data_IF_468701850033
#
_entry.id   IF_468701850033
#
_cell.length_a   1.000
_cell.length_b   1.000
_cell.length_c   1.000
_cell.angle_alpha   90.00
_cell.angle_beta   90.00
_cell.angle_gamma   90.00
#
_symmetry.space_group_name_H-M   'P 1'
#
loop_
_entity.id
_entity.type
_entity.pdbx_description
1 polymer ?
#
# COMPACT_ATOMS: atom_id res chain seq x y z
N UNK A 1 4.88 -28.15 -41.46
CA UNK A 1 4.32 -27.14 -40.91
C UNK A 1 4.21 -27.12 -39.95
N UNK A 2 4.40 -26.00 -39.14
CA UNK A 2 4.87 -25.51 -37.98
C UNK A 2 4.78 -24.10 -37.10
N UNK A 3 4.44 -23.89 -35.90
CA UNK A 3 3.44 -22.86 -35.02
C UNK A 3 4.72 -22.04 -35.08
N UNK A 4 4.69 -21.16 -35.74
CA UNK A 4 5.11 -19.69 -35.61
C UNK A 4 5.23 -18.45 -34.60
N UNK A 5 5.67 -18.42 -33.99
CA UNK A 5 5.47 -17.55 -33.01
C UNK A 5 4.05 -17.56 -32.36
N UNK A 6 3.18 -16.54 -31.60
CA UNK A 6 2.05 -16.26 -31.24
C UNK A 6 1.14 -16.70 -32.38
N UNK A 7 0.32 -17.41 -32.23
CA UNK A 7 -1.17 -17.91 -33.33
C UNK A 7 -0.75 -17.51 -34.88
N UNK A 8 0.36 -17.88 -35.36
CA UNK A 8 0.97 -18.19 -36.92
C UNK A 8 1.10 -19.35 -37.28
N UNK A 9 0.50 -20.39 -38.30
CA UNK A 9 0.82 -21.62 -39.12
C UNK A 9 1.84 -20.82 -40.06
N UNK A 10 3.30 -21.63 -40.46
CA UNK A 10 4.35 -20.98 -41.19
C UNK A 10 4.71 -22.87 -41.79
N UNK A 11 5.63 -22.84 -42.77
CA UNK A 11 6.70 -23.76 -43.31
C UNK A 11 7.49 -23.49 -42.40
N UNK A 12 8.63 -24.28 -42.21
CA UNK A 12 9.98 -24.46 -41.78
C UNK A 12 10.85 -25.58 -41.98
N UNK A 13 12.06 -25.45 -42.07
CA UNK A 13 13.65 -26.12 -42.38
C UNK A 13 14.04 -27.53 -42.00
N UNK A 14 13.81 -27.33 -40.47
CA UNK A 14 14.33 -27.15 -40.02
C UNK A 14 14.18 -29.21 -39.32
N UNK A 15 13.25 -29.95 -39.97
CA UNK A 15 13.10 -30.96 -40.09
C UNK A 15 11.55 -31.36 -38.65
N UNK A 16 11.27 -32.79 -38.76
CA UNK A 16 9.76 -33.22 -37.97
C UNK A 16 10.45 -33.78 -36.83
N UNK A 17 11.20 -32.96 -36.28
CA UNK A 17 11.67 -33.02 -34.51
C UNK A 17 11.52 -31.80 -34.31
N UNK A 18 11.08 -30.88 -34.01
CA UNK A 18 10.77 -29.45 -33.72
C UNK A 18 9.45 -29.28 -33.32
N UNK A 19 9.42 -29.35 -31.93
CA UNK A 19 8.14 -29.20 -31.20
C UNK A 19 6.99 -28.43 -31.84
N UNK A 20 7.22 -27.53 -32.32
CA UNK A 20 6.58 -26.60 -32.98
C UNK A 20 5.88 -27.47 -34.25
N UNK A 21 6.39 -28.60 -34.86
CA UNK A 21 6.18 -29.13 -36.35
C UNK A 21 5.36 -30.22 -35.94
N UNK A 22 5.24 -30.56 -34.56
CA UNK A 22 4.33 -31.72 -33.95
C UNK A 22 2.89 -31.69 -33.94
N UNK A 23 1.82 -32.08 -34.04
CA UNK A 23 0.63 -31.64 -34.21
C UNK A 23 -0.36 -32.49 -33.95
N UNK A 24 -1.26 -32.44 -32.74
CA UNK A 24 -2.28 -33.65 -32.24
C UNK A 24 -3.51 -33.60 -33.01
N UNK A 25 -3.81 -34.56 -33.84
CA UNK A 25 -5.08 -34.95 -34.26
C UNK A 25 -6.08 -35.47 -33.43
N UNK A 26 -7.30 -34.95 -33.10
CA UNK A 26 -7.98 -35.34 -32.26
C UNK A 26 -9.58 -35.20 -32.85
N UNK A 27 -11.01 -35.40 -32.01
CA UNK A 27 -12.05 -35.58 -32.24
C UNK A 27 -12.28 -33.79 -31.60
N UNK A 28 -13.06 -32.90 -32.27
CA UNK A 28 -13.74 -31.77 -31.45
C UNK A 28 -13.81 -32.39 -30.19
N UNK A 29 -14.62 -32.99 -29.97
CA UNK A 29 -15.04 -33.50 -28.54
C UNK A 29 -14.56 -33.73 -27.61
N UNK A 30 -13.27 -34.77 -27.62
CA UNK A 30 -12.08 -34.92 -27.14
C UNK A 30 -11.21 -33.62 -26.75
N UNK A 31 -11.27 -32.93 -27.41
CA UNK A 31 -10.36 -31.66 -27.57
C UNK A 31 -10.94 -30.56 -26.42
N UNK A 32 -12.28 -30.79 -26.68
CA UNK A 32 -13.30 -29.65 -25.72
C UNK A 32 -13.25 -30.12 -24.00
N UNK A 33 -13.61 -31.67 -24.14
CA UNK A 33 -13.21 -32.16 -22.95
C UNK A 33 -11.99 -32.13 -22.10
N UNK A 34 -10.78 -32.48 -23.28
CA UNK A 34 -8.96 -31.54 -22.59
C UNK A 34 -8.79 -30.51 -22.00
N UNK A 35 -9.06 -29.83 -23.01
CA UNK A 35 -9.81 -28.44 -22.23
C UNK A 35 -9.96 -27.81 -21.06
N UNK A 36 -11.37 -28.64 -20.62
CA UNK A 36 -11.83 -28.48 -19.70
C UNK A 36 -11.39 -28.79 -18.73
N UNK A 37 -10.68 -30.07 -18.58
CA UNK A 37 -10.00 -30.84 -17.81
C UNK A 37 -8.84 -29.94 -17.36
N UNK A 38 -8.05 -29.61 -18.31
CA UNK A 38 -6.86 -28.86 -18.02
C UNK A 38 -6.81 -27.70 -17.56
N UNK A 39 -8.47 -27.02 -17.82
CA UNK A 39 -8.88 -25.67 -16.92
C UNK A 39 -9.09 -25.81 -15.69
N UNK A 40 -10.02 -26.77 -15.50
CA UNK A 40 -10.25 -27.11 -13.78
C UNK A 40 -9.12 -27.66 -13.01
N UNK A 41 -8.35 -28.21 -13.67
CA UNK A 41 -7.07 -29.11 -13.01
C UNK A 41 -6.43 -27.53 -12.50
N UNK A 42 -6.53 -27.01 -13.47
CA UNK A 42 -5.57 -25.68 -12.95
C UNK A 42 -5.76 -24.53 -11.68
N UNK A 43 -7.17 -24.50 -11.88
CA UNK A 43 -8.21 -24.46 -10.77
C UNK A 43 -7.74 -24.73 -9.35
N UNK A 44 -7.80 -26.11 -9.51
CA UNK A 44 -7.66 -26.73 -8.66
C UNK A 44 -6.08 -27.18 -7.55
N UNK A 45 -5.73 -27.35 -8.76
CA UNK A 45 -4.26 -27.22 -8.14
C UNK A 45 -3.79 -25.66 -8.04
N UNK A 46 -4.77 -24.65 -7.71
CA UNK A 46 -4.24 -23.29 -7.84
C UNK A 46 -4.07 -22.89 -6.41
N UNK A 47 -3.19 -22.08 -5.84
CA UNK A 47 -3.33 -21.70 -4.59
C UNK A 47 -3.41 -20.39 -4.29
N UNK A 48 -3.99 -19.59 -4.93
CA UNK A 48 -4.92 -18.00 -5.62
C UNK A 48 -5.24 -17.78 -3.66
N UNK A 49 -4.75 -16.43 -3.39
CA UNK A 49 -5.20 -16.08 -2.01
C UNK A 49 -6.99 -16.01 -1.73
N UNK A 50 -7.62 -16.02 -1.30
CA UNK A 50 -9.07 -15.82 -0.72
C UNK A 50 -9.61 -14.38 -1.80
N UNK A 51 -10.58 -14.62 -2.63
CA UNK A 51 -10.44 -13.45 -3.36
C UNK A 51 -9.37 -12.80 -4.31
N UNK A 52 -9.11 -14.08 -4.81
CA UNK A 52 -8.32 -12.82 -6.17
C UNK A 52 -9.18 -13.32 -7.41
N UNK A 53 -9.20 -12.14 -7.91
CA UNK A 53 -9.84 -11.43 -9.22
C UNK A 53 -9.53 -12.57 -10.25
N UNK A 54 -10.94 -12.45 -11.04
CA UNK A 54 -11.05 -13.85 -12.35
C UNK A 54 -10.67 -12.50 -13.68
N UNK A 55 -9.75 -12.94 -14.18
CA UNK A 55 -9.53 -12.48 -15.47
C UNK A 55 -10.86 -12.86 -17.09
N UNK A 56 -11.50 -13.48 -16.57
CA UNK A 56 -12.25 -14.25 -17.49
C UNK A 56 -13.59 -14.36 -16.61
N UNK A 57 -14.96 -14.61 -17.88
CA UNK A 57 -16.11 -15.03 -17.68
C UNK A 57 -16.42 -15.94 -17.21
N UNK A 58 -16.53 -16.57 -16.11
CA UNK A 58 -16.51 -17.61 -15.58
C UNK A 58 -17.40 -17.85 -14.39
N UNK A 59 -18.66 -18.75 -13.99
CA UNK A 59 -19.25 -19.43 -12.83
C UNK A 59 -18.18 -20.78 -13.24
N UNK A 60 -17.17 -20.91 -11.83
CA UNK A 60 -16.61 -22.33 -11.75
C UNK A 60 -17.51 -23.16 -11.27
N UNK A 61 -18.69 -23.33 -10.74
CA UNK A 61 -19.58 -24.36 -10.65
C UNK A 61 -20.08 -24.27 -11.98
N UNK A 62 -20.67 -23.92 -12.58
CA UNK A 62 -21.51 -24.08 -13.90
C UNK A 62 -20.31 -24.63 -15.15
N UNK A 63 -19.08 -24.40 -14.56
CA UNK A 63 -18.26 -25.02 -15.20
C UNK A 63 -17.83 -26.50 -15.46
N UNK A 64 -17.71 -26.70 -14.33
CA UNK A 64 -17.81 -27.98 -13.22
C UNK A 64 -18.79 -28.64 -13.71
N UNK A 65 -20.21 -28.63 -13.53
CA UNK A 65 -21.51 -29.22 -13.87
C UNK A 65 -21.32 -29.17 -15.11
N UNK A 66 -20.99 -28.56 -16.28
CA UNK A 66 -20.75 -28.58 -17.80
C UNK A 66 -20.06 -29.97 -17.83
N UNK A 67 -18.59 -29.78 -17.51
CA UNK A 67 -17.55 -30.90 -17.41
C UNK A 67 -18.29 -32.12 -17.19
N UNK A 68 -18.45 -32.56 -15.75
CA UNK A 68 -19.55 -33.49 -15.73
C UNK A 68 -20.71 -34.10 -15.90
N UNK A 69 -21.56 -33.34 -16.55
CA UNK A 69 -22.70 -33.61 -17.76
C UNK A 69 -21.96 -34.25 -19.24
N UNK A 70 -20.74 -33.44 -19.74
CA UNK A 70 -20.55 -33.77 -20.69
C UNK A 70 -19.09 -34.95 -21.04
N UNK A 71 -19.06 -35.03 -19.77
CA UNK A 71 -18.22 -36.76 -19.41
C UNK A 71 -19.05 -37.78 -18.74
N UNK A 72 -20.32 -37.59 -18.65
CA UNK A 72 -21.09 -38.88 -18.50
C UNK A 72 -21.38 -39.89 -19.47
N UNK A 73 -21.90 -40.77 -18.83
CA UNK A 73 -22.04 -41.86 -20.23
C UNK A 73 -23.19 -41.80 -20.32
N UNK A 74 -23.35 -41.69 -21.53
CA UNK A 74 -24.54 -41.21 -22.56
C UNK A 74 -24.28 -39.87 -22.95
N UNK A 75 -23.37 -38.94 -22.70
CA UNK A 75 -23.06 -37.50 -23.11
C UNK A 75 -24.11 -36.95 -24.66
N UNK A 76 -24.42 -36.54 -24.50
CA UNK A 76 -25.75 -35.79 -25.71
C UNK A 76 -24.54 -34.19 -26.28
N UNK A 77 -25.03 -34.31 -27.66
CA UNK A 77 -24.30 -33.23 -28.30
C UNK A 77 -24.45 -32.03 -28.10
N UNK A 78 -25.97 -31.38 -27.18
CA UNK A 78 -26.21 -30.38 -26.59
C UNK A 78 -24.99 -30.40 -25.03
N UNK A 79 -24.82 -31.59 -24.39
CA UNK A 79 -23.87 -31.36 -23.19
C UNK A 79 -22.29 -30.85 -23.81
N UNK A 80 -21.84 -31.31 -24.71
CA UNK A 80 -20.93 -30.78 -25.19
C UNK A 80 -20.83 -29.88 -25.86
N UNK A 81 -21.92 -29.17 -26.47
CA UNK A 81 -22.32 -27.62 -26.39
C UNK A 81 -22.00 -26.92 -25.55
N UNK A 82 -22.45 -26.89 -24.61
CA UNK A 82 -22.69 -26.93 -23.39
C UNK A 82 -21.11 -26.50 -22.86
N UNK A 83 -20.42 -27.26 -22.37
CA UNK A 83 -19.14 -27.52 -22.53
C UNK A 83 -18.23 -26.27 -22.83
N UNK A 84 -18.68 -26.64 -24.35
CA UNK A 84 -17.83 -25.83 -25.25
C UNK A 84 -17.89 -24.21 -25.15
N UNK A 85 -19.25 -23.94 -25.06
CA UNK A 85 -19.60 -22.52 -24.33
C UNK A 85 -19.09 -21.40 -23.10
N UNK A 86 -18.83 -22.92 -22.17
CA UNK A 86 -17.99 -22.56 -21.16
C UNK A 86 -16.44 -22.45 -21.14
N UNK A 87 -15.60 -23.25 -22.14
CA UNK A 87 -13.97 -22.83 -22.72
C UNK A 87 -13.49 -21.58 -23.33
N UNK A 88 -15.20 -21.42 -23.98
CA UNK A 88 -15.03 -19.94 -25.01
C UNK A 88 -15.27 -18.99 -24.03
N UNK A 89 -15.88 -19.04 -22.91
CA UNK A 89 -15.73 -17.94 -21.91
C UNK A 89 -14.44 -17.85 -20.93
N UNK A 90 -13.82 -19.29 -20.63
CA UNK A 90 -13.13 -19.22 -19.89
C UNK A 90 -11.75 -18.91 -20.59
N UNK A 91 -12.02 -18.64 -22.57
CA UNK A 91 -10.66 -18.28 -22.66
C UNK A 91 -11.34 -16.62 -23.37
N UNK A 92 -12.45 -16.07 -23.03
CA UNK A 92 -12.00 -14.54 -23.07
C UNK A 92 -11.89 -13.52 -22.08
N UNK A 93 -11.14 -12.86 -22.26
CA UNK A 93 -10.26 -11.73 -21.36
C UNK A 93 -11.36 -11.09 -20.96
N UNK A 94 -11.85 -10.61 -19.76
CA UNK A 94 -12.29 -9.73 -19.44
C UNK A 94 -11.48 -8.65 -18.05
N UNK A 95 -11.15 -7.49 -18.20
CA UNK A 95 -10.64 -7.13 -17.40
C UNK A 95 -11.17 -6.45 -16.24
N UNK A 96 -10.78 -7.29 -14.85
CA UNK A 96 -11.93 -7.32 -13.78
C UNK A 96 -11.22 -6.20 -13.17
N UNK A 97 -10.18 -5.09 -13.43
CA UNK A 97 -9.65 -4.57 -12.69
C UNK A 97 -10.40 -2.88 -12.87
N UNK A 98 -11.01 -2.54 -11.80
CA UNK A 98 -11.45 -1.00 -11.83
C UNK A 98 -10.68 0.42 -11.54
N UNK A 99 -10.84 1.34 -12.03
CA UNK A 99 -10.34 2.59 -11.59
C UNK A 99 -10.77 2.71 -10.49
N UNK A 100 -10.20 3.93 -9.66
CA UNK A 100 -10.71 4.20 -8.39
C UNK A 100 -10.63 3.01 -7.21
N UNK A 101 -10.15 1.85 -7.56
CA UNK A 101 -10.14 0.42 -6.75
C UNK A 101 -8.73 0.23 -5.88
N UNK A 102 -8.68 -0.24 -5.23
CA UNK A 102 -7.42 -0.96 -4.57
C UNK A 102 -7.28 -2.03 -4.36
N UNK A 103 -5.67 -2.68 -4.91
CA UNK A 103 -5.32 -4.46 -4.83
C UNK A 103 -4.36 -4.52 -3.87
N UNK A 104 -3.88 -5.70 -4.51
CA UNK A 104 -2.73 -6.32 -4.02
C UNK A 104 -2.27 -6.96 -4.64
N UNK A 105 -0.87 -7.41 -5.32
CA UNK A 105 -0.34 -8.24 -6.26
C UNK A 105 0.44 -9.40 -5.40
N UNK A 106 -0.21 -10.86 -5.44
CA UNK A 106 0.34 -11.92 -4.94
C UNK A 106 1.19 -12.37 -6.08
N UNK A 107 2.46 -13.08 -5.66
CA UNK A 107 2.99 -13.67 -6.90
C UNK A 107 2.84 -14.76 -7.14
N UNK A 108 2.89 -16.13 -7.94
CA UNK A 108 2.38 -17.08 -8.69
C UNK A 108 3.85 -17.69 -8.12
N UNK A 109 5.09 -17.60 -8.06
CA UNK A 109 5.94 -17.96 -7.68
C UNK A 109 5.20 -18.90 -6.57
N UNK A 110 6.62 -20.09 -6.15
CA UNK A 110 7.03 -21.25 -5.29
C UNK A 110 7.31 -19.87 -3.81
N UNK A 111 7.77 -19.06 -4.26
CA UNK A 111 8.35 -18.12 -3.32
C UNK A 111 7.47 -17.00 -2.26
N UNK A 112 6.54 -17.27 -3.12
CA UNK A 112 4.62 -16.66 -2.95
C UNK A 112 4.77 -15.65 -1.89
N UNK A 113 4.50 -14.09 -2.45
CA UNK A 113 5.06 -12.43 -2.22
C UNK A 113 4.36 -11.68 -2.48
N UNK A 114 3.94 -10.66 -1.65
CA UNK A 114 3.18 -9.39 -2.13
C UNK A 114 4.13 -8.71 -2.33
N UNK A 115 4.07 -7.93 -3.77
CA UNK A 115 3.97 -6.76 -4.05
C UNK A 115 3.85 -5.58 -2.95
N UNK A 116 6.08 -4.79 -2.71
CA UNK A 116 5.16 -3.66 -1.86
C UNK A 116 6.47 -3.03 -2.10
N UNK A 117 6.29 -1.87 -1.48
CA UNK A 117 7.46 -0.75 -1.70
C UNK A 117 8.84 -1.06 -0.33
N UNK A 118 10.01 -0.89 -0.47
CA UNK A 118 10.95 -1.50 0.67
C UNK A 118 10.71 -0.14 1.52
N UNK A 119 10.63 -0.71 3.15
CA UNK A 119 10.37 0.17 3.99
C UNK A 119 12.19 1.06 4.03
N UNK A 120 12.99 0.90 3.65
CA UNK A 120 14.23 1.31 4.17
C UNK A 120 14.89 2.38 2.45
N UNK A 121 13.95 1.71 1.58
CA UNK A 121 14.76 2.68 -0.08
C UNK A 121 12.95 3.26 -0.46
N UNK A 122 12.78 4.49 -0.45
CA UNK A 122 11.47 5.03 -0.70
C UNK A 122 11.14 4.53 -2.29
N UNK A 123 11.56 4.12 -3.23
CA UNK A 123 11.40 4.13 -4.37
C UNK A 123 11.22 2.40 -4.75
N UNK A 124 12.38 1.89 -4.03
CA UNK A 124 12.61 0.27 -4.35
C UNK A 124 11.35 -0.90 -4.21
N UNK A 125 10.67 -1.57 -5.01
CA UNK A 125 9.87 -2.61 -4.67
C UNK A 125 10.42 -3.76 -4.38
N UNK A 126 9.82 -3.99 -3.67
CA UNK A 126 10.16 -5.60 -2.81
C UNK A 126 8.67 -6.92 -2.67
N UNK A 127 9.29 -7.43 -3.13
CA UNK A 127 7.94 -8.84 -2.55
C UNK A 127 8.21 -9.71 -1.39
N UNK A 128 7.49 -9.45 -0.47
CA UNK A 128 7.30 -9.70 1.15
C UNK A 128 6.82 -10.49 0.96
N UNK A 129 6.49 -11.62 1.80
CA UNK A 129 5.44 -12.92 2.74
C UNK A 129 4.88 -11.69 3.49
N UNK A 130 5.13 -10.99 4.37
CA UNK A 130 4.49 -10.55 5.55
C UNK A 130 3.91 -9.27 5.32
N UNK A 131 3.31 -8.75 3.85
CA UNK A 131 3.35 -7.42 3.43
C UNK A 131 1.29 -7.48 3.04
N UNK A 132 1.15 -8.83 3.57
CA UNK A 132 -0.40 -8.71 3.30
C UNK A 132 -1.11 -7.52 3.24
N UNK A 133 -1.25 -7.16 4.83
CA UNK A 133 -1.99 -6.12 5.17
C UNK A 133 -1.33 -4.65 5.27
N UNK A 134 0.10 -4.92 4.50
CA UNK A 134 0.97 -3.62 4.82
C UNK A 134 0.20 -2.68 4.06
N UNK A 135 0.32 -0.97 4.31
CA UNK A 135 0.18 -0.06 3.56
C UNK A 135 0.84 0.08 2.30
N UNK A 136 2.41 -0.37 2.16
CA UNK A 136 3.20 -0.35 1.15
C UNK A 136 2.68 -1.32 0.21
N UNK A 137 1.58 -2.26 0.70
CA UNK A 137 1.49 -3.33 -0.62
C UNK A 137 0.34 -3.17 -1.59
N UNK A 138 -0.46 -1.40 -0.97
CA UNK A 138 -1.82 -0.99 -1.80
C UNK A 138 -1.37 -0.53 -2.87
N UNK A 139 -1.77 -1.27 -4.19
CA UNK A 139 -1.74 -0.84 -5.39
C UNK A 139 -3.22 -0.32 -6.19
N UNK A 140 -3.08 1.19 -6.92
CA UNK A 140 -4.36 1.29 -7.87
C UNK A 140 -3.75 1.26 -9.20
N UNK A 141 -5.01 1.47 -10.09
CA UNK A 141 -4.84 1.51 -11.26
C UNK A 141 -5.33 2.75 -12.08
N UNK A 142 -4.47 3.30 -12.67
CA UNK A 142 -5.09 4.56 -13.37
C UNK A 142 -5.15 4.53 -15.22
N UNK A 143 -6.20 4.27 -15.84
CA UNK A 143 -6.09 4.24 -17.12
C UNK A 143 -5.44 5.67 -18.03
N UNK A 144 -5.02 5.64 -18.78
CA UNK A 144 -4.08 6.03 -19.54
C UNK A 144 -4.84 6.47 -21.06
N UNK A 145 -5.53 7.96 -21.07
CA UNK A 145 -6.71 8.26 -21.86
C UNK A 145 -6.32 8.44 -22.71
N UNK A 146 -4.87 9.05 -23.53
CA UNK A 146 -3.96 8.85 -24.60
C UNK A 146 -3.52 7.16 -25.27
N UNK A 147 -3.97 6.43 -24.80
CA UNK A 147 -3.25 4.77 -24.88
C UNK A 147 -4.49 3.62 -24.61
N UNK A 148 -5.38 3.66 -24.97
CA UNK A 148 -6.22 2.77 -24.34
C UNK A 148 -6.25 1.24 -24.24
N UNK A 149 -6.65 0.80 -23.04
CA UNK A 149 -6.13 -0.61 -22.42
C UNK A 149 -4.67 -0.78 -22.08
N UNK A 150 -3.97 0.47 -21.46
CA UNK A 150 -3.23 0.82 -20.81
C UNK A 150 -3.09 1.67 -19.46
N UNK A 151 -2.41 1.25 -18.13
CA UNK A 151 -2.64 1.41 -17.07
C UNK A 151 -1.15 2.33 -16.25
N UNK A 152 -1.35 2.74 -15.76
CA UNK A 152 -0.24 3.60 -14.66
C UNK A 152 -0.63 2.69 -13.62
N UNK A 153 0.31 2.22 -12.78
CA UNK A 153 0.40 1.44 -11.25
C UNK A 153 0.77 2.44 -10.39
N UNK A 154 0.22 2.89 -9.57
CA UNK A 154 0.12 3.92 -8.65
C UNK A 154 0.21 3.02 -7.11
N UNK A 155 1.57 3.48 -6.56
CA UNK A 155 1.52 2.66 -4.92
C UNK A 155 2.26 3.80 -4.02
N UNK A 156 2.27 4.12 -3.34
CA UNK A 156 2.87 5.38 -1.81
C UNK A 156 2.45 6.33 -2.58
N UNK A 157 1.41 7.11 -3.24
CA UNK A 157 1.30 8.14 -4.22
C UNK A 157 1.93 8.65 -5.30
N UNK A 158 3.17 7.47 -5.90
CA UNK A 158 4.13 7.77 -7.01
C UNK A 158 3.58 6.27 -8.11
N UNK A 159 4.31 6.10 -9.13
CA UNK A 159 3.83 5.70 -10.08
C UNK A 159 5.01 4.56 -10.04
N UNK A 160 4.92 3.30 -11.02
CA UNK A 160 5.29 2.57 -11.00
C UNK A 160 6.46 2.55 -12.24
N UNK A 161 7.80 2.91 -12.18
CA UNK A 161 8.33 3.29 -13.29
C UNK A 161 8.33 1.94 -14.30
N UNK A 162 9.18 2.72 -16.00
CA UNK A 162 9.18 1.60 -16.70
C UNK A 162 10.43 0.50 -16.67
N UNK A 163 10.52 -0.38 -17.52
CA UNK A 163 11.65 -1.23 -17.34
C UNK A 163 12.67 -0.33 -18.10
N UNK A 164 13.92 -0.61 -17.71
CA UNK A 164 14.82 -0.14 -17.95
C UNK A 164 16.26 -1.32 -18.91
N UNK A 165 16.14 -2.64 -18.30
CA UNK A 165 17.51 -3.53 -18.49
C UNK A 165 16.86 -4.75 -17.86
N UNK A 166 17.52 -5.77 -18.33
CA UNK A 166 17.14 -7.12 -17.44
C UNK A 166 17.91 -6.82 -15.94
N UNK A 167 16.82 -7.56 -15.08
CA UNK A 167 17.60 -7.47 -13.82
C UNK A 167 17.95 -6.23 -12.92
N UNK A 168 17.33 -5.06 -13.59
CA UNK A 168 17.69 -4.07 -13.31
C UNK A 168 15.92 -3.56 -12.36
N UNK A 169 16.26 -3.36 -10.91
CA UNK A 169 14.64 -2.49 -10.24
C UNK A 169 14.01 -0.98 -11.14
N UNK A 170 12.97 -2.14 -11.08
CA UNK A 170 11.76 -1.26 -11.33
C UNK A 170 11.55 -0.26 -10.09
N UNK A 171 11.70 0.93 -10.15
CA UNK A 171 11.59 1.65 -9.18
C UNK A 171 10.14 2.64 -9.13
N UNK A 172 9.37 2.80 -7.88
CA UNK A 172 8.52 4.24 -7.97
C UNK A 172 9.22 5.26 -8.44
N UNK A 173 8.14 5.96 -9.27
CA UNK A 173 8.92 7.68 -9.94
C UNK A 173 7.79 8.60 -9.40
N UNK A 174 8.32 9.86 -8.95
CA UNK A 174 7.18 10.94 -9.47
C UNK A 174 5.90 11.43 -10.61
N UNK A 175 4.89 11.68 -10.15
CA UNK A 175 4.25 12.00 -11.33
C UNK A 175 4.28 12.79 -12.39
N UNK A 176 5.32 13.54 -12.16
CA UNK A 176 6.34 14.55 -13.20
C UNK A 176 7.00 13.83 -14.23
N UNK A 177 7.42 12.81 -13.84
CA UNK A 177 8.63 11.41 -14.60
C UNK A 177 8.47 11.25 -15.97
N UNK A 178 9.10 11.28 -16.68
CA UNK A 178 9.21 11.01 -17.98
C UNK A 178 9.75 9.10 -17.86
N UNK A 179 10.38 8.38 -16.50
CA UNK A 179 10.13 7.63 -16.77
C UNK A 179 8.93 6.67 -16.10
N UNK A 180 7.71 6.88 -16.30
CA UNK A 180 6.57 6.24 -16.03
C UNK A 180 6.31 4.91 -16.33
N UNK A 181 6.05 3.61 -15.99
CA UNK A 181 5.64 2.51 -17.13
C UNK A 181 4.59 2.87 -17.71
N UNK A 182 4.38 2.21 -18.40
CA UNK A 182 2.64 1.84 -19.16
C UNK A 182 2.02 0.46 -19.26
N UNK A 183 1.56 0.10 -18.42
CA UNK A 183 1.35 -1.24 -18.12
C UNK A 183 -0.12 -2.09 -18.86
N UNK A 184 0.38 -3.16 -19.96
CA UNK A 184 -1.09 -4.01 -20.56
C UNK A 184 -1.36 -4.81 -19.52
N UNK A 185 -2.51 -4.96 -18.93
CA UNK A 185 -2.98 -6.34 -18.26
C UNK A 185 -3.60 -7.40 -19.36
N UNK A 186 -2.86 -8.53 -18.73
CA UNK A 186 -3.14 -9.89 -19.89
C UNK A 186 -3.83 -10.88 -18.63
N UNK A 187 -4.35 -11.94 -18.80
CA UNK A 187 -4.95 -12.88 -18.27
C UNK A 187 -3.61 -14.28 -18.56
N UNK A 188 -3.55 -14.78 -17.74
CA UNK A 188 -2.97 -16.59 -18.02
C UNK A 188 -3.96 -17.14 -17.23
N UNK A 189 -4.62 -18.07 -17.48
CA UNK A 189 -5.30 -19.34 -17.31
C UNK A 189 -5.97 -18.89 -15.91
N UNK A 190 -7.23 -17.67 -16.21
CA UNK A 190 -8.24 -17.45 -15.78
C UNK A 190 -8.66 -16.54 -14.74
N UNK A 191 -7.29 -16.34 -13.63
CA UNK A 191 -7.50 -15.66 -12.20
C UNK A 191 -5.42 -15.20 -12.86
N UNK A 192 -4.59 -15.43 -12.90
CA UNK A 192 -2.98 -15.17 -13.03
C UNK A 192 -2.96 -13.95 -14.20
N UNK A 193 -2.27 -13.24 -13.70
CA UNK A 193 -2.29 -12.03 -14.47
C UNK A 193 -1.03 -11.80 -14.99
N UNK A 194 -0.22 -11.21 -16.08
CA UNK A 194 0.95 -10.48 -16.57
C UNK A 194 0.46 -8.84 -16.59
N UNK A 195 1.66 -8.20 -16.41
CA UNK A 195 1.68 -6.68 -16.39
C UNK A 195 2.88 -6.30 -17.35
N UNK A 196 2.64 -6.07 -18.69
CA UNK A 196 3.40 -5.95 -19.62
C UNK A 196 3.46 -4.20 -19.66
N UNK A 197 4.97 -3.98 -19.54
CA UNK A 197 5.60 -2.62 -19.63
C UNK A 197 5.61 -2.28 -21.33
N UNK A 198 4.81 -1.27 -22.06
CA UNK A 198 4.25 -1.23 -23.20
C UNK A 198 5.53 0.72 -23.40
N UNK A 199 5.84 1.15 -22.32
CA UNK A 199 6.62 2.05 -22.79
C UNK A 199 7.65 1.63 -23.11
N UNK A 200 8.48 0.76 -22.69
CA UNK A 200 9.99 0.03 -22.87
C UNK A 200 9.95 -0.46 -24.04
N UNK A 201 8.73 -1.29 -24.77
CA UNK A 201 8.57 -2.47 -26.02
C UNK A 201 9.30 -3.34 -25.98
N UNK A 202 10.18 -3.79 -25.16
CA UNK A 202 10.97 -5.03 -24.65
C UNK A 202 10.35 -6.21 -24.07
N UNK A 203 10.80 -7.26 -25.27
CA UNK A 203 9.92 -8.75 -24.69
C UNK A 203 10.37 -9.21 -22.87
N UNK A 204 11.30 -8.38 -22.82
CA UNK A 204 11.39 -8.33 -21.09
C UNK A 204 10.71 -7.31 -19.92
N UNK A 205 9.99 -6.75 -20.58
CA UNK A 205 9.22 -5.88 -20.12
C UNK A 205 8.01 -6.44 -18.76
N UNK A 206 8.04 -7.28 -18.86
CA UNK A 206 6.65 -7.68 -17.35
C UNK A 206 7.54 -7.37 -16.36
N UNK A 207 6.71 -7.08 -15.65
CA UNK A 207 7.10 -6.56 -13.65
C UNK A 207 7.34 -8.31 -13.54
N UNK A 208 7.92 -8.76 -12.90
CA UNK A 208 9.03 -9.79 -12.70
C UNK A 208 9.53 -9.57 -10.79
N UNK A 209 8.85 -10.79 -9.73
CA UNK A 209 9.55 -10.70 -9.00
C UNK A 209 10.47 -11.80 -8.91
N UNK A 210 11.97 -11.01 -8.98
CA UNK A 210 13.31 -11.85 -8.66
C UNK A 210 13.45 -11.46 -6.95
N UNK A 211 13.40 -12.92 -6.39
CA UNK A 211 13.60 -13.18 -4.97
C UNK A 211 12.83 -11.89 -4.35
N UNK A 212 13.51 -11.00 -3.85
CA UNK A 212 13.57 -9.66 -3.77
C UNK A 212 13.07 -8.54 -3.84
N UNK A 213 13.49 -8.53 -5.45
CA UNK A 213 13.04 -7.37 -5.71
C UNK A 213 12.40 -7.09 -7.57
N UNK A 214 11.46 -6.37 -7.75
CA UNK A 214 10.80 -5.87 -8.70
C UNK A 214 11.56 -5.39 -9.69
N UNK A 215 11.73 -6.88 -10.86
CA UNK A 215 12.74 -6.28 -12.11
C UNK A 215 11.79 -6.66 -13.09
N UNK A 216 12.34 -5.84 -14.79
CA UNK A 216 11.91 -6.28 -15.87
C UNK A 216 12.15 -7.90 -16.07
N UNK A 217 11.33 -8.89 -16.72
CA UNK A 217 12.01 -10.14 -16.87
C UNK A 217 11.01 -10.60 -18.28
N UNK A 218 10.78 -11.97 -18.98
CA UNK A 218 10.38 -12.99 -19.91
C UNK A 218 8.92 -12.93 -19.31
N UNK A 219 7.64 -13.63 -19.69
CA UNK A 219 6.69 -13.74 -18.93
C UNK A 219 6.58 -15.56 -18.49
N UNK A 220 7.90 -15.55 -17.33
CA UNK A 220 7.49 -16.74 -17.07
C UNK A 220 7.00 -16.83 -15.10
N UNK A 221 6.57 -17.88 -14.68
CA UNK A 221 5.87 -18.08 -13.46
C UNK A 221 5.89 -16.82 -12.22
N UNK A 222 7.71 -16.13 -12.14
CA UNK A 222 7.70 -14.51 -11.23
C UNK A 222 6.94 -13.83 -12.02
N UNK A 223 7.15 -13.55 -13.55
CA UNK A 223 6.21 -12.47 -13.84
C UNK A 223 4.60 -12.60 -13.78
N UNK A 224 4.12 -13.84 -13.17
CA UNK A 224 2.63 -14.04 -13.06
C UNK A 224 1.96 -13.36 -11.94
N UNK A 225 0.81 -12.95 -11.53
CA UNK A 225 0.42 -12.44 -10.36
C UNK A 225 -1.04 -12.70 -10.11
N UNK A 226 -1.35 -13.07 -8.67
CA UNK A 226 -2.86 -12.73 -8.44
C UNK A 226 -3.44 -11.30 -8.57
N UNK A 227 -4.46 -10.73 -8.60
CA UNK A 227 -4.54 -9.40 -8.22
C UNK A 227 -5.69 -9.63 -7.00
N UNK A 228 -5.23 -8.76 -5.82
CA UNK A 228 -6.41 -9.38 -4.81
C UNK A 228 -7.29 -7.64 -4.38
N UNK A 229 -8.23 -7.54 -3.93
CA UNK A 229 -9.12 -6.51 -3.87
C UNK A 229 -8.32 -6.04 -2.36
N UNK A 230 -7.71 -4.85 -1.97
CA UNK A 230 -7.24 -3.98 -0.73
C UNK A 230 -8.38 -3.97 -0.37
N UNK A 231 -9.28 -4.85 0.61
CA UNK A 231 -10.19 -3.74 1.31
C UNK A 231 -10.12 -3.15 2.70
N UNK A 232 -8.98 -3.35 2.88
CA UNK A 232 -8.12 -3.01 4.60
C UNK A 232 -6.81 -3.07 4.65
N UNK A 233 -6.15 -2.32 5.70
CA UNK A 233 -4.77 -2.57 5.58
C UNK A 233 -4.84 -2.63 7.70
N UNK A 234 -3.61 -2.91 7.74
CA UNK A 234 -3.51 -2.96 9.12
C UNK A 234 -2.13 -1.65 9.82
N UNK A 235 -2.49 -1.16 10.97
CA UNK A 235 -1.44 -0.08 11.82
C UNK A 235 -1.15 -0.77 12.74
N UNK A 236 0.54 -0.95 12.91
CA UNK A 236 0.58 -1.56 14.23
C UNK A 236 0.47 0.00 15.13
N UNK A 237 0.48 -0.25 16.53
CA UNK A 237 0.14 0.59 17.66
C UNK A 237 1.41 0.03 18.61
N UNK A 238 1.67 1.39 19.44
CA UNK A 238 2.90 1.45 20.25
C UNK A 238 2.17 1.91 21.58
N UNK A 239 2.24 1.15 22.53
CA UNK A 239 1.32 0.99 24.05
C UNK A 239 2.34 2.04 24.68
N UNK A 240 1.43 2.91 25.00
CA UNK A 240 1.84 3.92 25.80
C UNK A 240 1.24 4.44 27.02
N UNK A 241 1.41 4.23 28.34
CA UNK A 241 0.05 4.09 29.57
C UNK A 241 -0.77 3.19 28.74
N UNK A 242 -1.81 3.70 29.31
CA UNK A 242 -3.17 2.22 29.32
C UNK A 242 -3.57 2.44 27.84
N UNK A 243 -2.74 2.81 27.05
CA UNK A 243 -3.31 2.81 25.87
C UNK A 243 -2.15 2.08 24.85
N UNK A 244 -2.60 2.28 23.37
CA UNK A 244 -1.79 1.96 22.11
C UNK A 244 -2.22 3.27 21.07
N UNK A 245 -0.72 3.59 20.91
CA UNK A 245 -1.26 4.95 19.93
C UNK A 245 -0.14 4.55 18.32
N UNK A 246 -0.65 4.98 17.00
CA UNK A 246 0.07 5.41 15.84
C UNK A 246 -0.13 6.59 15.37
N UNK A 247 0.76 7.12 14.36
CA UNK A 247 0.21 8.29 13.34
C UNK A 247 0.24 8.01 12.13
N UNK A 248 -0.61 8.24 11.09
CA UNK A 248 -0.70 7.89 9.95
C UNK A 248 -1.22 9.16 9.16
N UNK A 249 -0.54 9.18 7.80
CA UNK A 249 -0.83 9.28 6.40
C UNK A 249 -0.57 8.18 5.47
N UNK A 250 -2.34 8.53 4.59
CA UNK A 250 -2.04 7.38 4.12
C UNK A 250 -2.43 8.09 2.52
N UNK A 251 -2.01 7.24 1.24
CA UNK A 251 -2.27 7.65 0.23
C UNK A 251 -3.92 7.47 -0.68
N UNK A 252 -4.69 7.04 0.47
CA UNK A 252 -6.19 6.47 0.20
C UNK A 252 -6.83 7.01 1.24
N UNK A 253 -8.18 6.54 0.80
CA UNK A 253 -9.22 7.07 1.83
C UNK A 253 -9.29 6.34 2.95
N UNK A 254 -9.41 6.48 4.15
CA UNK A 254 -9.72 5.00 5.50
C UNK A 254 -11.43 5.92 5.40
N UNK A 255 -12.03 4.82 4.97
CA UNK A 255 -13.71 5.07 4.95
C UNK A 255 -13.83 4.59 6.96
N UNK A 256 -13.69 3.66 7.55
CA UNK A 256 -13.54 3.09 8.77
C UNK A 256 -12.14 2.56 9.31
N UNK A 257 -12.64 2.78 10.82
CA UNK A 257 -11.65 2.01 12.06
C UNK A 257 -11.89 0.93 12.85
N UNK A 258 -11.22 0.05 13.06
CA UNK A 258 -11.50 -0.97 14.28
C UNK A 258 -10.20 -1.39 14.75
N UNK A 259 -10.30 -1.15 16.22
CA UNK A 259 -9.56 -1.83 17.10
C UNK A 259 -8.89 -0.51 17.30
N UNK A 260 -9.40 0.74 17.47
CA UNK A 260 -8.43 2.21 17.50
C UNK A 260 -9.80 3.56 17.04
N UNK A 261 -9.63 4.27 18.01
CA UNK A 261 -10.76 5.68 17.28
C UNK A 261 -9.06 6.72 16.32
N UNK A 262 -9.88 6.95 15.19
CA UNK A 262 -8.70 8.13 14.73
C UNK A 262 -9.54 9.12 14.87
N UNK A 263 -8.28 10.47 14.99
CA UNK A 263 -8.11 12.04 15.39
C UNK A 263 -7.68 12.59 14.25
N UNK A 264 -8.04 13.45 14.27
CA UNK A 264 -7.58 14.58 13.51
C UNK A 264 -7.40 16.01 14.13
N UNK A 265 -6.64 16.92 14.17
CA UNK A 265 -5.93 18.21 15.53
C UNK A 265 -5.76 19.16 14.52
N UNK A 266 -6.33 20.48 15.21
CA UNK A 266 -6.46 21.30 15.11
C UNK A 266 -5.54 22.27 16.04
N UNK A 267 -4.86 22.76 15.92
CA UNK A 267 -3.69 23.87 16.67
C UNK A 267 -4.66 25.01 17.70
N UNK A 268 -4.40 25.04 18.30
CA UNK A 268 -5.25 26.08 19.46
C UNK A 268 -4.02 27.90 18.93
N UNK A 269 -5.55 28.30 19.64
CA UNK A 269 -5.01 30.14 19.45
C UNK A 269 -3.76 30.70 19.34
N UNK A 270 -2.80 29.90 20.54
CA UNK A 270 -1.96 29.95 21.32
C UNK A 270 -0.61 28.94 20.06
N UNK A 271 -1.32 27.93 19.41
CA UNK A 271 -0.42 27.01 18.67
C UNK A 271 0.38 26.16 19.72
N UNK A 272 0.17 25.77 20.77
CA UNK A 272 0.72 25.31 21.70
C UNK A 272 0.07 24.13 21.83
N UNK A 273 -0.97 23.49 21.95
CA UNK A 273 -1.59 22.36 21.91
C UNK A 273 -2.42 22.19 20.80
N UNK A 274 -2.18 20.49 20.37
CA UNK A 274 -3.29 19.97 19.25
C UNK A 274 -4.62 19.51 19.87
N UNK A 275 -5.51 20.20 19.91
CA UNK A 275 -7.12 20.01 19.65
C UNK A 275 -7.83 18.56 18.59
N UNK A 276 -7.40 17.64 19.63
CA UNK A 276 -7.95 16.43 18.59
C UNK A 276 -9.61 15.82 18.64
N UNK A 277 -10.02 16.00 17.62
CA UNK A 277 -11.30 15.83 16.73
C UNK A 277 -11.48 14.32 16.30
N UNK A 278 -12.47 13.05 17.30
CA UNK A 278 -12.79 12.08 16.56
C UNK A 278 -13.28 11.84 15.36
N UNK A 279 -12.90 11.28 14.63
CA UNK A 279 -13.82 10.97 12.81
C UNK A 279 -13.70 9.23 13.06
N UNK A 280 -14.38 9.18 12.31
CA UNK A 280 -15.06 7.81 11.71
C UNK A 280 -14.03 7.36 10.68
N UNK A 281 -13.80 8.47 9.51
CA UNK A 281 -12.98 7.79 8.53
C UNK A 281 -12.06 9.38 8.05
N UNK A 282 -10.87 9.42 7.48
CA UNK A 282 -9.85 9.93 7.01
C UNK A 282 -9.50 10.18 5.76
N UNK A 283 -10.00 10.74 4.83
CA UNK A 283 -9.69 11.38 3.24
C UNK A 283 -8.13 11.45 3.39
N UNK A 284 -8.07 10.83 1.73
CA UNK A 284 -6.17 10.29 1.42
C UNK A 284 -5.62 11.77 1.61
N UNK A 285 -4.23 11.55 2.00
CA UNK A 285 -3.20 12.78 2.22
C UNK A 285 -3.55 13.62 3.43
N UNK A 286 -4.58 12.93 4.42
CA UNK A 286 -4.34 13.60 5.52
C UNK A 286 -3.42 13.13 6.92
N UNK A 287 -2.98 14.03 7.73
CA UNK A 287 -2.52 12.85 8.84
C UNK A 287 -3.29 13.01 10.28
N UNK A 288 -3.43 11.79 10.40
CA UNK A 288 -4.37 11.48 11.77
C UNK A 288 -3.16 10.69 12.85
N UNK A 289 -4.20 10.55 14.09
CA UNK A 289 -4.11 9.72 15.00
C UNK A 289 -4.72 8.52 15.47
N UNK A 290 -4.29 7.60 15.65
CA UNK A 290 -4.70 6.30 16.46
C UNK A 290 -4.98 6.20 17.92
N UNK A 291 -5.87 6.04 18.24
CA UNK A 291 -5.61 5.72 19.84
C UNK A 291 -6.78 4.58 20.15
N UNK A 292 -6.44 3.79 20.52
CA UNK A 292 -6.99 2.46 21.07
C UNK A 292 -6.14 1.57 22.24
N UNK A 293 -6.82 0.52 22.25
CA UNK A 293 -6.61 -0.73 23.27
C UNK A 293 -5.54 -1.50 22.54
N UNK A 294 -5.73 -1.97 21.17
CA UNK A 294 -5.12 -3.23 20.70
C UNK A 294 -3.95 -2.51 20.06
N UNK A 295 -2.99 -3.59 20.11
CA UNK A 295 -1.56 -3.50 19.06
C UNK A 295 -1.62 -3.02 18.02
N UNK A 296 -3.11 -3.15 17.15
CA UNK A 296 -3.03 -2.59 15.91
C UNK A 296 -4.48 -2.34 15.63
N UNK A 297 -4.60 -1.58 14.52
CA UNK A 297 -5.71 -0.80 14.05
C UNK A 297 -5.84 -1.63 12.84
N UNK A 298 -7.17 -1.68 12.19
CA UNK A 298 -7.56 -1.92 11.07
C UNK A 298 -7.96 -1.07 10.42
N UNK A 299 -7.54 -0.76 9.32
CA UNK A 299 -8.42 0.84 8.59
C UNK A 299 -8.82 0.13 7.69
N UNK A 300 -10.52 0.05 7.49
CA UNK A 300 -11.19 0.35 5.85
C UNK A 300 -10.96 1.15 4.59
N UNK A 301 -10.50 1.06 3.50
CA UNK A 301 -9.98 1.79 2.28
C UNK A 301 -11.40 1.94 1.53
N UNK A 302 -11.68 2.77 1.62
CA UNK A 302 -13.14 3.26 0.63
C UNK A 302 -13.48 4.93 1.01
N UNK A 303 -13.76 5.29 -0.20
CA UNK A 303 -14.58 6.80 0.28
C UNK A 303 -14.57 6.99 1.92
N UNK A 304 -14.24 8.29 2.36
CA UNK A 304 -14.41 8.45 3.66
C UNK A 304 -14.78 10.25 3.61
N UNK A 305 -15.86 10.54 4.28
CA UNK A 305 -16.40 11.80 4.53
C UNK A 305 -15.72 12.79 4.67
N UNK A 306 -15.61 14.07 4.44
CA UNK A 306 -14.88 15.18 4.15
C UNK A 306 -14.63 15.23 5.85
N UNK A 307 -13.61 15.71 6.30
CA UNK A 307 -13.13 16.68 7.61
C UNK A 307 -14.19 17.46 7.84
N UNK A 308 -14.40 17.56 9.20
CA UNK A 308 -15.37 18.38 10.04
C UNK A 308 -14.64 19.64 10.35
N UNK A 309 -13.70 19.18 10.71
CA UNK A 309 -12.37 20.16 10.87
C UNK A 309 -11.72 21.49 9.65
N UNK A 310 -11.57 22.57 9.77
CA UNK A 310 -11.09 23.14 8.82
C UNK A 310 -9.53 23.56 8.46
N UNK A 311 -8.73 23.48 9.54
CA UNK A 311 -7.37 23.05 9.64
C UNK A 311 -6.91 21.82 10.13
N UNK A 312 -6.43 20.70 9.59
CA UNK A 312 -5.53 19.62 10.18
C UNK A 312 -4.51 19.87 9.87
N UNK A 313 -3.34 20.85 11.54
CA UNK A 313 -2.17 21.03 11.16
C UNK A 313 -1.34 19.37 11.45
N UNK A 314 -1.83 18.15 10.94
CA UNK A 314 -1.16 16.78 10.89
C UNK A 314 -1.18 16.89 9.72
N UNK A 315 0.41 16.44 9.16
CA UNK A 315 0.49 16.26 8.18
C UNK A 315 1.63 15.04 8.00
N UNK A 316 2.12 14.89 6.86
CA UNK A 316 2.60 13.69 6.70
C UNK A 316 3.13 13.55 5.46
N UNK A 317 3.79 12.29 5.18
CA UNK A 317 4.66 11.87 3.96
C UNK A 317 4.08 10.39 3.76
N UNK A 318 4.30 9.76 2.18
CA UNK A 318 3.72 8.37 2.06
C UNK A 318 5.01 7.76 2.08
N UNK A 319 6.05 8.65 1.85
CA UNK A 319 7.97 8.15 1.70
C UNK A 319 8.84 8.77 2.49
N UNK A 320 9.21 7.50 3.09
CA UNK A 320 10.18 7.99 4.14
C UNK A 320 11.24 9.35 4.00
N UNK A 321 10.92 10.49 5.30
CA UNK A 321 11.80 11.39 4.89
C UNK A 321 12.99 11.34 5.77
N UNK A 322 14.24 11.21 5.02
CA UNK A 322 15.51 11.70 5.70
C UNK A 322 15.79 13.26 6.10
N UNK A 323 16.19 12.76 7.53
CA UNK A 323 16.25 13.92 8.60
C UNK A 323 17.81 14.36 8.33
N UNK A 324 18.31 15.64 8.31
CA UNK A 324 19.65 16.54 8.69
C UNK A 324 19.53 17.07 9.48
N UNK A 325 20.27 18.12 9.46
CA UNK A 325 20.52 19.19 10.37
C UNK A 325 19.49 20.38 10.06
N UNK A 326 19.46 20.38 9.01
CA UNK A 326 18.53 21.62 7.69
C UNK A 326 17.34 21.30 7.95
N UNK A 327 16.27 20.27 7.81
CA UNK A 327 15.35 20.50 8.28
C UNK A 327 14.48 19.63 9.72
N UNK A 328 15.54 19.42 10.57
CA UNK A 328 15.39 18.39 11.79
C UNK A 328 14.21 19.40 12.53
N UNK A 329 14.65 20.61 12.41
CA UNK A 329 14.11 21.33 13.09
C UNK A 329 12.51 21.55 12.83
N UNK A 330 12.22 21.38 11.31
CA UNK A 330 11.23 21.72 10.59
C UNK A 330 9.86 20.90 10.92
N UNK A 331 9.94 19.95 11.77
CA UNK A 331 9.08 18.99 11.86
C UNK A 331 8.67 18.81 13.27
N UNK A 332 7.95 18.23 13.84
CA UNK A 332 7.76 17.60 14.79
C UNK A 332 7.39 16.55 14.79
N UNK A 333 7.72 14.97 15.41
CA UNK A 333 7.63 13.91 15.54
C UNK A 333 6.71 13.28 16.33
N UNK A 334 5.66 12.73 15.91
CA UNK A 334 4.90 11.66 17.01
C UNK A 334 5.94 10.79 17.45
N UNK A 335 5.43 10.80 19.22
CA UNK A 335 6.59 9.92 19.70
C UNK A 335 6.05 10.01 21.43
N UNK A 336 6.69 9.44 22.32
CA UNK A 336 6.59 9.46 23.70
C UNK A 336 7.55 10.30 24.38
N UNK A 337 7.77 10.83 25.39
CA UNK A 337 8.51 11.67 26.11
C UNK A 337 8.27 11.67 27.52
N UNK A 338 9.34 11.05 28.41
CA UNK A 338 8.85 11.03 29.74
C UNK A 338 7.42 10.41 30.08
N UNK A 339 6.86 9.26 29.50
CA UNK A 339 5.79 8.87 30.05
C UNK A 339 4.84 9.63 29.12
N UNK A 340 4.88 10.63 28.42
CA UNK A 340 4.05 11.73 27.77
C UNK A 340 3.48 11.42 26.24
N UNK A 341 2.35 11.46 25.48
CA UNK A 341 2.58 11.01 24.23
C UNK A 341 1.72 12.75 23.46
N UNK A 342 2.60 12.25 22.83
CA UNK A 342 2.45 14.03 21.48
C UNK A 342 3.19 13.67 20.59
N UNK A 343 3.86 15.41 20.18
CA UNK A 343 4.54 15.64 19.11
C UNK A 343 5.75 16.27 19.51
N UNK A 344 6.79 15.88 19.35
CA UNK A 344 8.31 16.15 19.74
C UNK A 344 8.90 16.39 18.97
N UNK A 345 10.14 17.37 19.24
CA UNK A 345 11.39 17.61 17.92
C UNK A 345 12.54 16.27 18.34
N UNK A 346 12.67 16.04 16.82
CA UNK A 346 13.55 14.79 16.67
C UNK A 346 14.70 15.28 17.30
N UNK A 347 15.05 13.95 18.26
CA UNK A 347 16.33 13.95 18.57
C UNK A 347 17.44 13.78 17.81
N UNK A 348 18.54 14.25 17.65
CA UNK A 348 19.56 13.68 16.97
C UNK A 348 20.01 12.70 16.25
N UNK A 349 19.67 11.63 17.35
CA UNK A 349 19.94 10.27 17.14
C UNK A 349 18.74 9.09 15.89
N UNK A 350 17.53 10.47 15.38
CA UNK A 350 16.74 9.88 14.91
C UNK A 350 16.97 10.18 13.18
N UNK A 351 17.11 9.64 11.97
CA UNK A 351 17.66 10.10 11.17
C UNK A 351 16.72 9.88 9.66
N UNK A 352 15.41 9.69 10.64
CA UNK A 352 14.50 9.55 9.00
C UNK A 352 12.94 9.87 10.43
N UNK A 353 11.78 10.17 9.11
CA UNK A 353 10.21 10.05 9.25
C UNK A 353 10.11 9.03 8.30
N UNK A 354 9.72 7.56 9.59
CA UNK A 354 9.08 6.38 8.26
C UNK A 354 8.28 6.84 7.35
N UNK A 355 7.78 6.52 6.03
CA UNK A 355 6.94 6.28 5.50
C UNK A 355 5.55 6.08 6.26
N UNK A 356 4.31 6.78 5.50
CA UNK A 356 3.11 6.81 5.90
C UNK A 356 2.70 7.12 7.41
N UNK A 357 3.75 8.13 7.93
CA UNK A 357 4.00 8.94 8.88
C UNK A 357 3.41 10.25 9.44
N UNK A 358 2.07 10.36 10.05
CA UNK A 358 1.87 12.43 10.41
C UNK A 358 2.68 12.64 10.90
N UNK A 359 2.76 13.98 10.58
CA UNK A 359 3.81 15.14 11.59
C UNK A 359 3.17 15.97 11.89
N UNK A 360 3.81 17.40 12.70
CA UNK A 360 3.36 18.69 12.32
C UNK A 360 4.66 19.24 11.77
N UNK A 361 4.24 19.82 11.48
CA UNK A 361 5.65 21.07 10.36
C UNK A 361 5.47 22.07 11.13
N UNK A 362 6.95 22.50 11.17
CA UNK A 362 7.08 23.45 12.42
C UNK A 362 6.86 24.99 12.57
N UNK A 363 7.02 25.07 11.01
CA UNK A 363 6.44 26.60 10.69
C UNK A 363 5.12 27.22 11.09
N UNK A 364 3.96 25.92 11.24
CA UNK A 364 2.36 26.37 11.48
C UNK A 364 2.11 26.44 12.90
N UNK A 365 3.89 26.14 13.84
CA UNK A 365 3.98 26.67 15.33
C UNK A 365 4.87 28.08 15.49
N UNK A 366 4.33 28.54 17.38
CA UNK A 366 5.03 29.56 17.86
C UNK A 366 6.35 29.47 17.78
N UNK A 367 7.36 30.20 17.20
CA UNK A 367 9.30 30.09 17.32
C UNK A 367 9.08 29.67 18.52
N UNK A 368 10.22 28.09 18.52
CA UNK A 368 10.83 27.86 19.72
C UNK A 368 10.08 26.85 20.38
N UNK A 369 8.74 26.04 19.80
CA UNK A 369 8.52 25.07 20.88
C UNK A 369 8.96 23.80 20.30
N UNK A 370 8.98 23.27 21.22
CA UNK A 370 10.15 21.98 21.42
C UNK A 370 9.02 20.45 21.28
N UNK A 371 7.83 20.62 21.81
CA UNK A 371 6.98 19.59 21.79
C UNK A 371 5.44 20.41 22.10
N UNK A 372 4.16 19.52 21.40
CA UNK A 372 2.97 19.86 21.15
C UNK A 372 2.16 18.53 21.92
N UNK A 373 1.54 18.89 23.12
CA UNK A 373 0.54 18.13 23.63
C UNK A 373 -0.67 17.88 22.80
N UNK A 374 -1.62 16.43 22.99
CA UNK A 374 -2.35 16.33 22.00
C UNK A 374 -3.75 16.46 23.28
N UNK A 375 -5.19 17.34 22.93
CA UNK A 375 -6.04 17.33 23.80
C UNK A 375 -7.27 16.52 23.26
N UNK A 376 -7.66 15.80 24.24
CA UNK A 376 -9.14 14.86 23.37
C UNK A 376 -10.34 15.63 24.08
N UNK A 377 -10.31 16.36 24.46
CA UNK A 377 -11.56 17.04 24.87
C UNK A 377 -11.55 16.81 26.51
N UNK A 378 -10.81 17.32 27.68
CA UNK A 378 -10.82 17.39 29.20
C UNK A 378 -10.10 16.25 28.98
N UNK A 379 -9.48 15.89 28.48
CA UNK A 379 -7.86 14.76 29.27
C UNK A 379 -6.73 15.00 27.95
N UNK A 380 -6.23 16.26 28.45
CA UNK A 380 -4.80 16.20 27.66
C UNK A 380 -3.59 15.06 28.04
N UNK A 381 -3.35 14.56 27.09
CA UNK A 381 -2.46 13.30 26.74
C UNK A 381 -0.84 13.83 28.28
N UNK A 382 -1.46 14.46 29.41
CA UNK A 382 -0.35 14.61 29.79
C UNK A 382 1.33 15.30 29.67
N UNK A 383 0.97 16.37 28.97
CA UNK A 383 1.80 16.94 28.34
C UNK A 383 1.43 18.12 29.23
N UNK A 384 1.75 18.57 30.86
CA UNK A 384 1.69 19.84 31.40
C UNK A 384 2.64 20.67 30.97
N UNK A 385 2.05 21.66 30.24
CA UNK A 385 3.20 22.57 29.85
C UNK A 385 4.29 22.02 28.89
N UNK A 386 4.29 22.16 27.12
CA UNK A 386 5.25 22.47 26.70
C UNK A 386 5.58 24.21 26.67
N UNK A 387 6.53 23.77 27.82
CA UNK A 387 7.27 25.37 28.35
C UNK A 387 8.20 25.32 27.09
N UNK A 388 8.63 26.52 26.10
CA UNK A 388 9.59 26.49 25.69
C UNK A 388 10.15 27.33 26.74
N UNK A 389 11.42 26.30 26.81
CA UNK A 389 12.53 26.76 27.91
C UNK A 389 13.36 27.95 27.83
N UNK A 390 12.32 29.27 27.77
CA UNK A 390 12.70 30.09 27.24
C UNK A 390 14.34 30.35 29.17
N UNK A 391 15.75 30.53 28.37
CA UNK A 391 16.89 30.45 29.59
C UNK A 391 16.74 32.26 30.58
N UNK A 392 15.41 32.96 29.53
CA UNK A 392 15.13 33.91 30.74
C UNK A 392 14.07 34.19 30.94
N UNK A 393 13.06 33.15 31.52
CA UNK A 393 12.09 32.96 31.99
C UNK A 393 12.12 33.48 33.29
N UNK A 394 11.36 34.20 34.28
CA UNK A 394 10.67 34.96 35.32
C UNK A 394 10.94 34.37 35.77
N UNK A 395 11.74 34.11 37.28
CA UNK A 395 12.26 33.39 38.15
C UNK A 395 10.96 34.34 39.74
N UNK A 396 10.62 32.97 40.24
CA UNK A 396 9.61 33.34 41.42
C UNK A 396 10.25 32.35 42.69
N UNK A 397 9.71 33.26 43.93
CA UNK A 397 9.59 32.20 44.97
C UNK A 397 8.77 31.72 45.41
N UNK A 398 8.97 30.95 46.27
CA UNK A 398 7.57 30.00 46.65
C UNK A 398 6.33 30.56 47.17
N UNK A 399 6.08 32.10 47.58
CA UNK A 399 5.23 32.64 48.03
C UNK A 399 4.32 33.13 46.50
N UNK A 400 5.32 33.14 45.27
CA UNK A 400 4.67 34.00 43.86
C UNK A 400 5.38 35.18 43.12
N UNK A 401 5.94 35.45 44.34
CA UNK A 401 6.64 36.52 43.68
C UNK A 401 7.94 36.63 42.94
N UNK A 402 7.98 37.62 42.11
CA UNK A 402 9.01 37.54 40.99
C UNK A 402 10.53 37.90 41.29
N UNK A 403 11.66 37.09 41.54
CA UNK A 403 12.94 38.05 41.79
C UNK A 403 13.67 37.59 40.47
N UNK A 404 14.63 39.22 40.66
CA UNK A 404 15.17 39.54 39.06
C UNK A 404 16.35 38.47 39.66
N UNK A 405 16.91 37.72 40.41
CA UNK A 405 18.17 36.68 40.46
C UNK A 405 17.78 35.55 41.68
N UNK A 406 17.77 34.48 41.33
CA UNK A 406 17.97 33.34 42.48
C UNK A 406 18.99 32.89 43.02
N UNK A 407 19.51 33.09 44.61
CA UNK A 407 19.86 33.16 45.88
C UNK A 407 20.68 32.08 46.09
N UNK A 408 22.00 31.94 46.02
CA UNK A 408 22.69 30.17 46.73
C UNK A 408 21.71 29.52 48.04
N UNK A 409 21.19 28.34 47.91
CA UNK A 409 20.28 28.16 48.44
C UNK A 409 18.53 28.33 48.78
N UNK A 410 18.51 29.49 48.02
CA UNK A 410 17.27 29.57 47.82
C UNK A 410 15.78 28.44 47.14
N UNK A 411 14.78 28.36 47.39
CA UNK A 411 14.09 27.89 46.44
C UNK A 411 13.27 28.10 45.48
N UNK A 412 13.25 27.78 44.58
CA UNK A 412 12.22 28.84 42.74
C UNK A 412 11.66 28.58 42.40
N UNK A 413 10.39 28.65 41.94
CA UNK A 413 9.94 28.25 40.57
C UNK A 413 10.35 28.62 39.46
N UNK A 414 11.14 28.43 38.55
CA UNK A 414 11.14 28.68 36.94
C UNK A 414 10.59 27.75 35.97
N UNK A 415 9.63 28.57 34.76
CA UNK A 415 8.77 27.55 33.79
C UNK A 415 8.28 26.81 34.84
N UNK A 416 7.58 26.74 35.69
CA UNK A 416 6.66 25.99 36.23
C UNK A 416 7.42 25.34 37.13
N UNK A 417 8.96 24.86 36.69
CA UNK A 417 9.60 23.99 38.09
C UNK A 417 10.33 24.35 39.15
N UNK A 418 10.01 23.74 40.14
CA UNK A 418 10.96 23.77 41.41
C UNK A 418 12.03 23.39 41.29
N UNK A 419 13.25 25.03 41.35
CA UNK A 419 14.38 24.41 41.69
C UNK A 419 15.52 25.06 42.76
N UNK A 420 16.44 24.46 43.42
CA UNK A 420 17.02 25.09 44.22
C UNK A 420 18.62 25.33 43.47
N UNK A 421 19.04 26.74 43.96
CA UNK A 421 19.73 27.82 43.72
C UNK A 421 21.11 26.94 43.92
#
# INVERSE_FOLDING_TARGET
>A
INRHGENKIATWTDGETDDGSTFRIQEPETYIIEYAKAFLDNIDNNAAPENALWGVNINTEEYRAAYQAATAEGATDDKIATLKDQNEKSATFVNPIEEGKYYRLYNVSDTRRWLTVQADNNNQMNCDASAEKAVTSVVSFESIASEPGQYRMKMEGKILGKYKADNTPIVLVGNDSEEKGSFTVNVIQGNKFTFFDKASNNAHSYIHCNTHSLVGWEASAPSQWYVVPANDVEIAMTAANDKHYASAYLPFDVKAVNGAQAYVGELNDTKNVLNMTAVNGVPANQGFVLVGNEEKATLTIGNAEPLTITNNALTGSNVKVTLNDDNRADNLVFGTSEGNVGFYKPAAKLTSIAANKAFIAANSLTTGAGAIAMNFGGNTTGINNAVVASENAPIFDLSGRRVVKAVKGGVYIQNGKKFVK
#
